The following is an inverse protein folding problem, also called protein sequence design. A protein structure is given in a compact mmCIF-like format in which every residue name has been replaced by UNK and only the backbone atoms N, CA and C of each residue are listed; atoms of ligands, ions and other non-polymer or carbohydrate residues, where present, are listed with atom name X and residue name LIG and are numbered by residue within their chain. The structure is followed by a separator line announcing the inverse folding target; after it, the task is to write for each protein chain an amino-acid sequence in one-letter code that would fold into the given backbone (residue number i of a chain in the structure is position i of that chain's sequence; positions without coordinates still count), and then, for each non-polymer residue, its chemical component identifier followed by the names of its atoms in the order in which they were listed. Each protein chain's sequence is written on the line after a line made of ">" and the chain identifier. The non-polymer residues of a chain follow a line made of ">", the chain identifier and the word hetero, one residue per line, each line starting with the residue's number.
data_IF_583363965582
#
_entry.id   IF_583363965582
#
_cell.length_a   1.000
_cell.length_b   1.000
_cell.length_c   1.000
_cell.angle_alpha   90.00
_cell.angle_beta   90.00
_cell.angle_gamma   90.00
#
_symmetry.space_group_name_H-M   'P 1'
#
loop_
_entity.id
_entity.type
_entity.pdbx_description
1 polymer ?
#
# COMPACT_ATOMS: atom_id res chain seq x y z
N UNK A 1 -6.05 -17.28 0.68
CA UNK A 1 -4.85 -16.87 1.03
C UNK A 1 -3.94 -15.80 0.74
N UNK A 2 -3.88 -14.35 0.50
CA UNK A 2 -2.81 -13.48 0.98
C UNK A 2 -1.80 -13.37 -0.71
N UNK A 3 -2.93 -13.25 -1.83
CA UNK A 3 -2.04 -12.30 -2.63
C UNK A 3 -1.90 -11.59 -1.85
N UNK A 4 -1.00 -10.69 -2.44
CA UNK A 4 -0.03 -9.25 -2.29
C UNK A 4 -0.54 -8.41 -3.56
N UNK A 5 -1.77 -7.75 -3.32
CA UNK A 5 -1.81 -7.06 -4.76
C UNK A 5 -0.71 -6.11 -5.08
N UNK A 6 -0.05 -5.10 -3.55
CA UNK A 6 1.36 -4.51 -4.11
C UNK A 6 2.54 -5.20 -4.32
N UNK A 7 3.07 -5.21 -5.18
CA UNK A 7 4.14 -6.03 -5.29
C UNK A 7 5.44 -5.60 -4.43
N UNK A 8 6.41 -6.51 -3.96
CA UNK A 8 7.06 -6.21 -2.91
C UNK A 8 8.15 -5.46 -3.33
N UNK A 9 8.68 -5.06 -4.32
CA UNK A 9 10.07 -4.58 -5.07
C UNK A 9 9.70 -3.05 -4.60
N UNK A 10 8.50 -2.59 -5.09
CA UNK A 10 8.15 -0.83 -5.14
C UNK A 10 8.46 -0.63 -3.61
N UNK A 11 7.43 -1.30 -2.78
CA UNK A 11 7.92 -1.48 -1.24
C UNK A 11 9.28 -1.31 -0.88
N UNK A 12 10.14 -2.34 -0.91
CA UNK A 12 11.61 -1.82 -1.07
C UNK A 12 12.06 -0.73 -1.64
N UNK A 13 11.92 -0.32 -2.12
CA UNK A 13 12.39 1.24 -2.95
C UNK A 13 11.59 2.24 -2.19
N UNK A 14 10.57 2.33 -1.70
CA UNK A 14 10.07 3.14 -1.09
C UNK A 14 10.79 3.43 0.49
N UNK A 15 10.93 2.04 1.16
CA UNK A 15 11.46 2.07 2.45
C UNK A 15 12.97 2.59 2.49
N UNK A 16 13.58 2.25 1.05
CA UNK A 16 15.10 2.83 1.00
C UNK A 16 14.67 4.32 0.67
N UNK A 17 13.87 4.82 0.35
CA UNK A 17 13.22 6.62 -0.24
C UNK A 17 13.32 7.17 1.00
N UNK A 18 12.65 6.64 2.20
CA UNK A 18 12.66 6.68 3.59
C UNK A 18 13.55 6.78 4.48
N UNK A 19 14.79 6.77 3.94
CA UNK A 19 16.04 6.49 4.68
C UNK A 19 16.59 5.02 5.15
N UNK A 20 15.87 4.13 5.09
CA UNK A 20 16.18 3.02 5.35
C UNK A 20 17.47 2.42 4.55
N UNK A 21 18.84 2.14 5.13
CA UNK A 21 19.67 1.46 4.54
C UNK A 21 19.79 0.00 4.13
N UNK A 22 19.32 -0.96 4.78
CA UNK A 22 18.70 -2.21 4.43
C UNK A 22 17.09 -1.82 4.84
N UNK A 23 16.55 -2.63 4.72
CA UNK A 23 14.88 -3.41 4.20
C UNK A 23 15.02 -5.15 4.21
N UNK A 24 14.18 -5.74 5.42
CA UNK A 24 14.21 -7.01 4.88
C UNK A 24 12.74 -7.38 4.21
N UNK A 25 12.86 -8.24 3.16
CA UNK A 25 11.35 -8.85 2.82
C UNK A 25 10.49 -9.05 3.29
N UNK A 26 10.14 -9.28 5.14
CA UNK A 26 9.10 -9.00 5.60
C UNK A 26 8.58 -7.42 5.38
N UNK A 27 9.70 -7.07 6.32
CA UNK A 27 8.96 -5.38 6.18
C UNK A 27 8.59 -4.80 4.92
N UNK A 28 9.09 -5.42 3.91
CA UNK A 28 8.47 -4.63 2.12
C UNK A 28 7.55 -5.19 2.17
N UNK A 29 6.57 -6.75 2.45
CA UNK A 29 5.87 -7.29 2.34
C UNK A 29 4.49 -6.82 3.29
N UNK A 30 5.28 -6.22 4.90
CA UNK A 30 4.13 -5.58 6.00
C UNK A 30 3.97 -4.24 5.09
N UNK A 31 4.60 -3.03 4.81
CA UNK A 31 4.61 -2.12 4.26
C UNK A 31 3.24 -2.54 2.89
N UNK A 32 3.67 -3.29 2.51
CA UNK A 32 2.11 -3.17 1.32
C UNK A 32 1.17 -3.78 1.78
N UNK A 33 1.24 -4.27 2.83
CA UNK A 33 -0.33 -5.20 3.38
C UNK A 33 -1.24 -4.06 4.16
N UNK A 34 -0.13 -2.68 4.62
CA UNK A 34 -0.36 -1.57 5.15
C UNK A 34 -1.14 0.02 4.50
N UNK A 35 -0.62 -0.33 2.99
CA UNK A 35 -0.79 0.86 2.14
C UNK A 35 -1.90 0.20 1.27
N UNK A 36 -2.08 -1.33 1.20
CA UNK A 36 -3.83 -2.18 0.69
C UNK A 36 -4.85 -1.96 1.02
N UNK A 37 -4.68 -1.90 2.96
CA UNK A 37 -5.51 -1.43 3.78
C UNK A 37 -6.02 -0.19 3.85
N UNK A 38 -5.01 1.06 3.98
CA UNK A 38 -5.23 2.36 3.57
C UNK A 38 -5.93 2.79 2.16
N UNK A 39 -5.37 2.19 1.22
CA UNK A 39 -5.68 2.48 -0.15
C UNK A 39 -7.39 2.15 -0.52
N UNK A 40 -7.62 1.19 0.05
CA UNK A 40 -9.17 0.83 0.47
C UNK A 40 -9.94 1.38 0.95
N UNK A 41 -9.51 1.96 1.97
CA UNK A 41 -10.62 2.92 3.00
C UNK A 41 -10.64 4.45 1.97
N UNK A 42 -9.14 4.77 1.49
CA UNK A 42 -9.32 6.00 0.43
C UNK A 42 -10.39 5.74 -0.85
N UNK A 43 -10.44 4.31 -1.36
CA UNK A 43 -11.00 4.00 -2.55
C UNK A 43 -12.54 3.90 -2.43
N UNK A 44 -12.96 3.58 -1.22
CA UNK A 44 -14.51 3.67 -0.66
C UNK A 44 -15.15 5.00 -0.02
N UNK A 45 -14.52 6.11 0.43
CA UNK A 45 -14.44 7.13 0.71
C UNK A 45 -14.71 8.19 -1.02
N UNK A 46 -13.28 7.76 -2.08
CA UNK A 46 -13.84 8.36 -3.72
C UNK A 46 -14.95 8.23 -3.99
N UNK A 47 -15.14 6.60 -3.57
CA UNK A 47 -16.85 5.84 -4.68
C UNK A 47 -17.75 6.78 -4.24
N UNK A 48 -17.75 7.03 -2.50
CA UNK A 48 -18.75 7.68 -1.87
C UNK A 48 -19.04 9.04 -2.50
N UNK A 49 -17.81 9.82 -2.41
CA UNK A 49 -18.30 11.19 -3.60
C UNK A 49 -18.63 11.39 -4.63
N UNK A 50 -17.88 10.16 -5.53
CA UNK A 50 -18.53 9.72 -6.71
C UNK A 50 -19.76 9.64 -7.11
N UNK A 51 -20.30 9.13 -6.32
CA UNK A 51 -21.91 8.61 -6.27
C UNK A 51 -22.82 9.57 -5.44
N UNK A 52 -22.64 10.42 -5.00
CA UNK A 52 -23.24 11.50 -4.48
C UNK A 52 -23.51 12.74 -5.78
N UNK A 53 -22.22 13.14 -6.20
CA UNK A 53 -22.26 13.83 -7.20
C UNK A 53 -22.81 13.28 -8.54
N UNK A 54 -23.33 12.50 -8.55
CA UNK A 54 -24.43 11.78 -9.72
C UNK A 54 -26.12 13.02 -10.14
#
# INVERSE_FOLDING_TARGET
>A
MTDLELAVAPMHRLCKKAGADRVSEAAAKELAKNLETIGIKIAKEALDFAMHAG
#
